data_IF_648957474396
#
_entry.id   IF_648957474396
#
_cell.length_a   1.000
_cell.length_b   1.000
_cell.length_c   1.000
_cell.angle_alpha   90.00
_cell.angle_beta   90.00
_cell.angle_gamma   90.00
#
_symmetry.space_group_name_H-M   'P 1'
#
loop_
_entity.id
_entity.type
_entity.pdbx_description
1 polymer ?
#
# COMPACT_ATOMS: atom_id res chain seq x y z
N UNK A 1 11.32 -17.41 -8.30
CA UNK A 1 12.34 -15.95 -7.70
C UNK A 1 12.06 -14.84 -8.70
N UNK A 2 11.76 -14.58 -10.30
CA UNK A 2 11.72 -13.08 -10.69
C UNK A 2 10.17 -13.18 -11.13
N UNK A 3 9.32 -13.51 -10.02
CA UNK A 3 8.21 -13.11 -10.10
C UNK A 3 7.67 -11.56 -8.52
N UNK A 4 8.45 -12.24 -7.67
CA UNK A 4 8.43 -11.44 -6.47
C UNK A 4 8.85 -9.84 -6.91
N UNK A 5 9.27 -9.84 -7.58
CA UNK A 5 9.89 -8.20 -7.88
C UNK A 5 8.31 -7.29 -8.51
N UNK A 6 7.15 -8.21 -9.15
CA UNK A 6 6.01 -7.24 -9.50
C UNK A 6 5.41 -6.72 -8.47
N UNK A 7 5.33 -7.66 -6.60
CA UNK A 7 4.90 -6.78 -6.01
C UNK A 7 5.14 -5.56 -5.77
N UNK A 8 6.42 -5.14 -5.26
CA UNK A 8 6.69 -3.92 -4.96
C UNK A 8 6.26 -3.03 -5.95
N UNK A 9 6.06 -2.49 -7.19
CA UNK A 9 5.19 -1.38 -8.10
C UNK A 9 3.83 -0.65 -7.77
N UNK A 10 3.16 -2.62 -7.32
CA UNK A 10 1.98 -2.56 -7.29
C UNK A 10 1.53 -1.95 -5.86
N UNK A 11 1.81 -2.28 -4.85
CA UNK A 11 1.29 -1.78 -3.86
C UNK A 11 1.76 -0.30 -3.61
N UNK A 12 2.71 0.29 -4.16
CA UNK A 12 3.03 1.80 -3.72
C UNK A 12 1.92 2.46 -4.50
N UNK A 13 1.66 2.51 -5.66
CA UNK A 13 0.23 2.74 -6.17
C UNK A 13 -1.08 2.46 -5.85
N UNK A 14 -0.99 2.20 -4.41
CA UNK A 14 -2.39 1.69 -3.90
C UNK A 14 -2.71 2.45 -2.69
N UNK A 15 -1.96 3.44 -2.23
CA UNK A 15 -2.01 4.58 -1.50
C UNK A 15 -3.39 5.21 -2.07
N UNK A 16 -4.60 5.27 -0.89
CA UNK A 16 -6.10 6.57 -1.00
C UNK A 16 -4.71 8.07 -0.54
N UNK A 17 -4.79 8.61 -1.24
CA UNK A 17 -4.52 10.07 -0.69
C UNK A 17 -5.07 9.87 0.71
N UNK A 18 -4.80 10.21 1.95
CA UNK A 18 -5.57 10.39 2.86
C UNK A 18 -6.10 11.41 2.72
N UNK A 19 -7.96 11.25 2.83
CA UNK A 19 -9.20 11.82 2.09
C UNK A 19 -8.83 13.36 2.84
N UNK A 20 -9.08 13.76 1.80
CA UNK A 20 -8.30 15.60 1.77
C UNK A 20 -8.24 16.12 3.22
N UNK A 21 -7.14 16.37 3.54
CA UNK A 21 -7.60 17.47 4.60
C UNK A 21 -8.31 18.12 3.95
N UNK A 22 -9.92 18.24 4.86
CA UNK A 22 -10.79 19.00 4.71
C UNK A 22 -9.91 20.15 6.25
N UNK A 23 -9.24 20.98 5.22
CA UNK A 23 -9.17 22.29 6.40
C UNK A 23 -10.10 22.68 6.47
N UNK A 24 -9.76 23.30 7.46
CA UNK A 24 -11.32 24.22 8.30
C UNK A 24 -12.04 24.74 7.17
N UNK A 25 -13.11 24.65 6.99
CA UNK A 25 -14.52 24.60 5.97
C UNK A 25 -14.37 26.26 6.12
N UNK A 26 -13.52 26.76 5.63
CA UNK A 26 -13.75 28.41 5.98
C UNK A 26 -14.85 28.69 4.42
N UNK A 27 -16.22 28.79 5.07
CA UNK A 27 -17.47 29.05 3.72
C UNK A 27 -17.33 29.81 3.14
N UNK A 28 -16.25 30.03 2.02
CA UNK A 28 -16.12 31.75 1.42
C UNK A 28 -15.65 30.95 0.21
N UNK A 29 -15.99 31.40 -1.37
CA UNK A 29 -15.44 31.21 -2.64
C UNK A 29 -14.20 31.50 -2.44
N UNK A 30 -13.47 30.47 -2.84
CA UNK A 30 -12.15 30.43 -3.69
C UNK A 30 -11.81 31.63 -4.06
N UNK A 31 -11.22 32.61 -3.98
CA UNK A 31 -10.21 34.11 -4.42
C UNK A 31 -10.15 33.37 -5.66
N UNK A 32 -10.31 34.00 -7.15
CA UNK A 32 -9.65 33.55 -8.60
C UNK A 32 -8.39 33.75 -8.44
N UNK A 33 -7.78 34.14 -7.99
CA UNK A 33 -5.95 34.15 -7.40
C UNK A 33 -5.36 33.33 -6.73
N UNK A 34 -4.51 32.72 -6.60
CA UNK A 34 -3.44 32.06 -6.03
C UNK A 34 -3.33 33.09 -5.05
N UNK A 35 -3.28 33.24 -3.43
CA UNK A 35 -3.01 34.01 -2.75
C UNK A 35 -1.61 33.34 -2.51
N UNK A 36 -0.14 33.86 -3.02
CA UNK A 36 0.84 33.43 -2.96
C UNK A 36 1.63 32.48 -1.57
N UNK A 37 0.80 33.38 -0.70
CA UNK A 37 1.64 32.92 0.59
C UNK A 37 1.06 31.33 1.27
N UNK A 38 -0.35 31.33 0.68
CA UNK A 38 -0.96 29.64 1.04
C UNK A 38 -0.12 28.55 0.05
N UNK A 39 0.15 28.92 -0.81
CA UNK A 39 0.61 28.26 -1.62
C UNK A 39 2.11 27.63 -1.79
N UNK A 40 2.73 29.03 -0.71
CA UNK A 40 4.50 28.35 -0.42
C UNK A 40 3.94 27.54 0.81
N UNK A 41 2.98 27.91 1.80
CA UNK A 41 2.84 27.33 2.70
C UNK A 41 2.79 25.36 2.84
N UNK A 42 1.85 25.58 2.09
CA UNK A 42 1.77 23.76 1.35
C UNK A 42 2.54 23.16 0.46
N UNK A 43 3.39 24.08 -0.13
CA UNK A 43 4.96 23.66 -0.97
C UNK A 43 6.07 23.08 0.31
N UNK A 44 5.91 23.88 1.43
CA UNK A 44 6.64 23.47 2.03
C UNK A 44 6.53 22.67 3.54
N UNK A 45 5.22 22.05 3.35
CA UNK A 45 4.61 21.25 4.24
C UNK A 45 5.30 19.92 4.07
N UNK A 46 6.68 19.40 5.65
CA UNK A 46 6.83 18.49 4.71
C UNK A 46 5.88 16.49 5.28
N UNK A 47 5.46 17.28 5.38
CA UNK A 47 3.81 15.59 5.80
C UNK A 47 3.40 15.85 4.39
N UNK A 48 2.89 16.88 3.29
CA UNK A 48 2.48 16.38 2.16
C UNK A 48 3.85 16.26 1.41
N UNK A 49 4.84 16.70 1.52
CA UNK A 49 6.42 16.22 0.49
C UNK A 49 6.43 14.83 0.65
N UNK A 50 6.80 14.50 2.14
CA UNK A 50 6.70 13.06 2.26
C UNK A 50 5.69 12.17 1.65
N UNK A 51 4.31 12.50 1.70
CA UNK A 51 3.24 11.99 0.75
C UNK A 51 2.96 12.14 -0.90
N UNK A 52 3.58 12.71 -0.72
CA UNK A 52 3.86 13.21 -2.57
C UNK A 52 4.60 12.39 -3.21
N UNK A 53 6.16 11.89 -2.12
CA UNK A 53 7.49 10.95 -2.96
C UNK A 53 7.14 9.66 -2.37
N UNK A 54 6.28 9.44 -1.53
CA UNK A 54 5.71 8.07 -1.65
C UNK A 54 4.67 7.89 -2.76
N UNK A 55 3.83 8.18 -3.31
CA UNK A 55 2.75 8.24 -4.10
C UNK A 55 3.55 8.05 -5.48
N UNK A 56 4.54 9.26 -5.62
CA UNK A 56 5.20 9.08 -7.10
C UNK A 56 6.55 8.37 -7.37
N UNK A 57 6.85 8.38 -6.18
CA UNK A 57 8.60 7.39 -6.34
C UNK A 57 9.32 7.84 -6.72
N UNK A 58 9.50 9.53 -6.86
CA UNK A 58 10.37 10.03 -7.61
C UNK A 58 11.15 11.22 -6.23
N UNK A 59 12.59 11.28 -6.32
CA UNK A 59 13.37 11.56 -5.50
C UNK A 59 13.42 11.12 -4.22
N UNK A 60 13.31 10.02 -3.92
CA UNK A 60 13.17 8.90 -2.82
C UNK A 60 14.20 9.82 -1.61
N UNK A 61 15.24 10.15 -1.99
CA UNK A 61 16.04 11.20 -0.70
C UNK A 61 15.62 12.14 -0.14
N UNK A 62 15.12 12.68 -0.95
CA UNK A 62 14.92 14.01 -0.65
C UNK A 62 13.16 13.59 -0.13
N UNK A 63 12.19 12.86 -0.19
CA UNK A 63 11.15 12.71 0.36
C UNK A 63 11.58 11.99 1.51
N UNK A 64 12.20 11.18 1.66
CA UNK A 64 12.83 10.68 3.30
C UNK A 64 13.29 11.54 4.03
N UNK A 65 13.79 12.54 3.62
CA UNK A 65 14.14 14.10 4.79
C UNK A 65 13.02 14.87 5.04
N UNK A 66 12.00 14.57 3.96
CA UNK A 66 10.97 15.55 4.72
C UNK A 66 9.94 14.63 5.43
N UNK A 67 9.76 13.49 4.98
CA UNK A 67 9.05 12.48 6.49
C UNK A 67 9.86 12.20 7.73
N UNK A 68 11.46 12.49 7.60
CA UNK A 68 11.98 12.21 8.98
C UNK A 68 11.51 13.58 9.69
N UNK A 69 11.68 14.36 8.88
CA UNK A 69 11.50 16.15 9.56
C UNK A 69 9.88 15.55 10.32
N UNK A 70 8.46 15.34 9.35
CA UNK A 70 7.30 15.60 9.73
C UNK A 70 7.27 14.21 10.67
N UNK A 71 7.75 12.99 10.95
CA UNK A 71 7.63 11.84 11.96
C UNK A 71 7.88 12.88 13.36
N UNK A 72 8.89 13.73 13.58
CA UNK A 72 9.36 14.40 14.46
C UNK A 72 8.03 15.22 15.05
N UNK A 73 7.77 16.12 14.58
CA UNK A 73 6.17 17.07 14.84
C UNK A 73 4.92 16.80 15.98
N UNK A 74 5.60 17.26 16.98
CA UNK A 74 4.13 16.35 17.90
C UNK A 74 3.11 16.81 17.54
N UNK A 75 2.61 17.90 17.08
CA UNK A 75 1.03 18.68 16.68
C UNK A 75 0.38 17.73 15.44
N UNK A 76 1.61 16.86 14.70
CA UNK A 76 0.73 16.19 13.33
C UNK A 76 -0.30 15.17 13.86
N UNK A 77 -1.51 15.41 13.45
CA UNK A 77 -2.38 14.67 13.11
C UNK A 77 -2.72 13.22 12.94
N UNK A 78 -1.31 13.29 11.62
CA UNK A 78 -0.78 12.09 10.90
C UNK A 78 -0.06 11.01 10.54
N UNK A 79 0.01 11.15 11.76
CA UNK A 79 1.75 10.18 12.52
C UNK A 79 1.55 9.05 11.97
N UNK A 80 0.54 8.62 11.99
CA UNK A 80 0.72 7.42 11.57
C UNK A 80 0.83 6.53 9.58
N UNK A 81 0.09 7.92 9.15
CA UNK A 81 -0.07 7.36 7.53
C UNK A 81 1.34 8.50 7.39
N UNK A 82 2.26 9.06 8.12
CA UNK A 82 3.37 9.65 7.53
C UNK A 82 4.47 8.64 7.95
N UNK A 83 4.24 7.89 8.85
CA UNK A 83 5.18 6.36 9.05
C UNK A 83 5.28 5.50 8.24
N UNK A 84 3.75 4.98 7.45
CA UNK A 84 3.35 4.21 6.24
C UNK A 84 4.00 4.90 5.11
N UNK A 85 4.08 6.02 5.02
CA UNK A 85 4.69 6.97 3.48
C UNK A 85 6.00 7.10 3.66
N UNK A 86 6.96 6.96 4.61
CA UNK A 86 8.29 6.44 4.85
C UNK A 86 8.92 5.22 5.05
N UNK A 87 7.75 4.37 5.35
CA UNK A 87 8.33 3.07 5.32
C UNK A 87 8.28 2.54 3.63
N UNK A 88 7.25 3.55 2.78
CA UNK A 88 7.23 3.07 1.58
C UNK A 88 8.52 3.42 1.01
N UNK A 89 8.62 4.71 1.20
CA UNK A 89 10.22 4.89 0.60
C UNK A 89 11.36 4.65 1.08
N UNK A 90 11.36 4.05 2.28
CA UNK A 90 12.36 2.81 2.73
C UNK A 90 12.29 1.90 2.15
N UNK A 91 11.23 1.15 1.88
CA UNK A 91 11.08 0.04 0.91
C UNK A 91 11.58 -0.01 -0.53
N UNK A 92 11.33 1.25 -0.98
CA UNK A 92 12.03 1.97 -2.39
C UNK A 92 13.68 1.98 -2.31
N UNK A 93 14.01 2.47 -1.27
CA UNK A 93 15.46 2.60 -1.59
C UNK A 93 16.24 1.21 -0.79
N UNK A 94 15.25 -0.15 -0.41
CA UNK A 94 16.08 -1.03 -0.26
C UNK A 94 16.14 -0.92 1.28
N UNK A 95 15.61 -0.32 2.27
CA UNK A 95 15.53 -0.57 3.96
C UNK A 95 14.77 -0.81 4.37
N UNK A 96 14.58 -2.72 3.94
CA UNK A 96 13.29 -2.88 4.39
C UNK A 96 13.25 -3.00 5.51
N UNK A 97 14.65 -3.43 6.40
CA UNK A 97 14.32 -3.32 8.57
C UNK A 97 13.34 -2.11 8.49
N UNK A 98 14.16 -0.78 8.26
CA UNK A 98 14.09 0.09 8.66
C UNK A 98 12.30 0.48 8.19
N UNK A 99 11.72 -0.04 6.80
CA UNK A 99 9.95 0.11 6.40
C UNK A 99 9.71 -0.59 7.59
N UNK A 100 9.70 -2.05 7.65
CA UNK A 100 9.12 -2.86 8.81
C UNK A 100 8.76 -2.47 9.79
N UNK A 101 10.04 -0.84 10.39
CA UNK A 101 9.77 -0.74 11.57
C UNK A 101 9.02 -0.02 11.61
N UNK A 102 9.15 1.51 10.41
CA UNK A 102 8.31 2.41 10.29
C UNK A 102 6.75 1.86 10.45
N UNK A 103 6.49 0.71 9.24
CA UNK A 103 4.92 0.07 9.45
C UNK A 103 4.57 -0.02 11.05
N UNK A 104 5.84 -0.74 11.76
CA UNK A 104 4.99 -1.37 13.22
C UNK A 104 4.83 0.12 13.70
N UNK A 105 5.56 1.23 13.79
CA UNK A 105 5.50 2.38 14.18
C UNK A 105 3.96 3.05 14.13
N UNK A 106 3.22 2.78 13.02
CA UNK A 106 2.18 3.27 12.03
C UNK A 106 1.22 2.14 12.81
N UNK A 107 1.42 1.20 13.08
CA UNK A 107 0.23 0.48 13.84
C UNK A 107 0.08 0.89 15.37
N UNK A 108 1.35 0.84 15.96
CA UNK A 108 1.15 1.91 17.13
C UNK A 108 0.21 2.71 17.27
N UNK A 109 0.78 3.69 16.49
CA UNK A 109 -0.64 4.51 16.46
C UNK A 109 -1.76 4.85 15.89
N UNK A 110 -2.11 3.69 14.99
CA UNK A 110 -3.52 3.56 14.51
C UNK A 110 -3.29 1.93 14.07
N UNK A 111 -3.99 1.34 15.03
CA UNK A 111 -3.79 -0.42 14.92
C UNK A 111 -5.26 -0.68 13.77
N UNK A 112 -5.67 0.27 13.22
CA UNK A 112 -7.09 0.09 12.34
C UNK A 112 -6.34 0.20 11.16
N UNK A 113 -5.26 0.66 10.81
CA UNK A 113 -5.02 0.90 9.33
C UNK A 113 -4.48 -0.28 8.61
N UNK A 114 -5.49 -0.16 7.82
CA UNK A 114 -5.14 -2.09 7.27
C UNK A 114 -4.31 -1.50 6.26
N UNK A 115 -4.09 -0.50 5.24
CA UNK A 115 -2.76 -0.31 4.46
C UNK A 115 -1.74 -0.56 4.91
N UNK A 116 -0.81 -0.53 6.12
CA UNK A 116 0.02 -0.05 7.00
C UNK A 116 0.45 -1.82 7.32
N UNK A 117 -0.48 -2.95 7.15
CA UNK A 117 -0.57 -4.29 7.42
C UNK A 117 -0.06 -4.79 5.84
N UNK A 118 -1.10 -4.13 5.04
CA UNK A 118 -0.33 -4.64 3.16
C UNK A 118 1.35 -4.34 3.12
N UNK A 119 1.39 -2.94 3.35
CA UNK A 119 2.77 -2.64 2.95
C UNK A 119 3.80 -3.49 3.84
N UNK A 120 3.25 -4.19 5.38
CA UNK A 120 4.30 -4.70 6.25
C UNK A 120 4.55 -6.54 5.44
N UNK A 121 3.42 -6.92 4.79
CA UNK A 121 3.14 -7.82 3.94
C UNK A 121 3.60 -7.66 2.82
N UNK A 122 3.72 -6.67 2.13
CA UNK A 122 4.90 -7.11 0.88
C UNK A 122 6.89 -6.84 1.33
N UNK A 123 7.15 -6.12 2.64
CA UNK A 123 8.33 -6.10 2.78
C UNK A 123 8.73 -7.53 3.30
N UNK A 124 7.73 -8.38 4.43
CA UNK A 124 8.00 -9.94 4.86
C UNK A 124 8.24 -10.87 3.25
N UNK A 125 7.27 -10.29 2.31
CA UNK A 125 7.06 -11.24 1.02
C UNK A 125 8.49 -11.23 0.37
N UNK A 126 8.97 -9.87 0.33
CA UNK A 126 10.56 -9.82 0.03
C UNK A 126 11.65 -10.23 0.99
N UNK A 127 11.20 -10.07 2.17
CA UNK A 127 12.41 -11.18 2.89
C UNK A 127 12.26 -12.38 2.98
N UNK A 128 11.24 -13.12 2.31
CA UNK A 128 11.10 -14.54 2.19
C UNK A 128 9.98 -15.09 3.52
N UNK A 129 9.68 -14.55 4.05
CA UNK A 129 8.78 -14.90 5.07
C UNK A 129 7.54 -15.04 4.98
N UNK A 130 7.06 -16.30 3.95
CA UNK A 130 5.54 -15.86 3.89
C UNK A 130 4.26 -16.05 4.25
N UNK A 131 4.80 -16.87 5.42
CA UNK A 131 3.70 -16.78 6.58
C UNK A 131 3.40 -16.12 7.43
N UNK A 132 4.28 -14.84 7.61
CA UNK A 132 3.75 -13.36 8.51
C UNK A 132 3.50 -13.00 7.40
N UNK A 133 3.78 -12.49 6.19
CA UNK A 133 3.52 -11.80 5.16
C UNK A 133 1.73 -12.35 4.75
N UNK A 134 1.22 -13.87 5.07
CA UNK A 134 -0.14 -14.00 4.69
C UNK A 134 -0.96 -13.44 5.67
N UNK A 135 -0.70 -13.83 7.29
CA UNK A 135 -1.26 -13.01 8.35
C UNK A 135 -1.26 -11.86 7.88
N UNK A 136 -0.71 -11.16 7.40
CA UNK A 136 -0.51 -9.42 7.80
C UNK A 136 -1.54 -9.04 6.33
N UNK A 137 -1.73 -9.53 5.09
CA UNK A 137 -2.64 -9.24 4.02
C UNK A 137 -4.07 -9.68 4.32
N UNK A 138 -4.05 -11.09 5.67
CA UNK A 138 -5.47 -11.24 6.14
C UNK A 138 -5.82 -10.06 7.13
N UNK A 139 -4.75 -9.44 7.93
CA UNK A 139 -5.44 -8.43 8.64
C UNK A 139 -5.88 -6.69 8.07
N UNK A 140 -4.82 -6.75 6.89
CA UNK A 140 -5.55 -5.72 6.09
C UNK A 140 -6.55 -5.47 5.26
N UNK A 141 -7.40 -7.33 4.67
CA UNK A 141 -8.28 -7.17 4.60
C UNK A 141 -9.46 -7.44 5.55
N UNK A 142 -9.12 -7.65 6.60
CA UNK A 142 -10.03 -7.81 7.36
C UNK A 142 -10.56 -6.23 8.19
N UNK A 143 -9.50 -5.20 8.06
CA UNK A 143 -9.79 -3.88 8.65
C UNK A 143 -10.03 -3.14 7.52
N UNK A 144 -10.46 -3.34 5.99
CA UNK A 144 -11.10 -2.99 5.09
C UNK A 144 -9.61 -2.22 4.43
N UNK A 145 -8.52 -2.14 4.09
CA UNK A 145 -7.59 -1.64 3.18
C UNK A 145 -8.51 -1.40 2.20
N UNK A 146 -7.67 0.07 1.84
CA UNK A 146 -8.18 1.20 0.96
C UNK A 146 -8.38 0.37 -0.45
N UNK A 147 -7.25 -0.53 -0.70
CA UNK A 147 -7.33 -0.72 -2.52
C UNK A 147 -7.24 -2.41 -1.94
N UNK A 148 -8.43 -3.06 -1.48
CA UNK A 148 -9.31 -4.66 -1.64
C UNK A 148 -8.29 -5.03 -2.49
N UNK A 149 -8.42 -5.07 -3.66
CA UNK A 149 -8.38 -5.45 -5.12
C UNK A 149 -6.30 -6.22 -4.97
N UNK A 150 -5.96 -5.15 -4.47
CA UNK A 150 -4.44 -5.47 -4.29
C UNK A 150 -4.45 -6.46 -3.29
N UNK A 151 -5.25 -6.50 -2.25
CA UNK A 151 -4.85 -6.88 -1.12
C UNK A 151 -5.32 -8.11 -1.58
N UNK A 152 -6.35 -8.29 -1.72
CA UNK A 152 -6.88 -9.95 -2.50
C UNK A 152 -5.93 -10.65 -3.88
N UNK A 153 -5.06 -9.59 -4.65
CA UNK A 153 -4.19 -10.38 -5.34
C UNK A 153 -2.73 -10.44 -4.83
N UNK A 154 -2.31 -10.04 -3.59
CA UNK A 154 -1.28 -10.16 -3.17
C UNK A 154 -1.38 -11.58 -2.18
N UNK A 155 -2.61 -11.96 -1.98
CA UNK A 155 -3.14 -12.76 -0.95
C UNK A 155 -3.10 -13.91 -2.09
N UNK A 156 -3.77 -13.80 -3.62
CA UNK A 156 -3.18 -14.85 -4.23
C UNK A 156 -1.98 -15.40 -4.46
N UNK A 157 -1.37 -14.40 -4.81
CA UNK A 157 0.46 -14.62 -4.95
C UNK A 157 0.97 -15.82 -3.82
N UNK A 158 1.11 -14.87 -2.86
CA UNK A 158 1.37 -16.18 -1.48
C UNK A 158 0.88 -16.94 -1.81
N UNK A 159 -0.60 -17.37 -1.73
CA UNK A 159 -0.68 -18.51 -1.87
C UNK A 159 -0.66 -19.48 -2.71
N UNK A 160 -0.66 -18.88 -4.24
CA UNK A 160 -0.22 -19.41 -5.59
C UNK A 160 1.45 -19.99 -5.25
N UNK A 161 2.59 -19.23 -4.34
CA UNK A 161 3.91 -19.49 -4.52
C UNK A 161 4.28 -20.75 -3.56
N UNK A 162 2.97 -20.57 -2.09
CA UNK A 162 2.71 -21.58 -1.79
C UNK A 162 2.39 -22.87 -2.45
N UNK A 163 1.76 -23.19 -3.14
CA UNK A 163 0.93 -24.31 -4.09
C UNK A 163 -0.25 -24.11 -3.66
N UNK A 164 -0.99 -23.34 -2.95
CA UNK A 164 -2.90 -23.02 -2.81
C UNK A 164 -3.11 -22.78 -3.89
N UNK A 165 -3.33 -23.15 -4.88
CA UNK A 165 -3.87 -23.21 -6.12
C UNK A 165 -4.67 -22.69 -6.26
N UNK A 166 -5.80 -23.46 -5.35
CA UNK A 166 -7.06 -22.82 -5.48
C UNK A 166 -8.05 -21.88 -4.26
N UNK A 167 -6.65 -21.80 -3.01
CA UNK A 167 -6.78 -20.28 -3.05
C UNK A 167 -6.76 -19.18 -3.87
N UNK A 168 -5.36 -19.10 -4.47
CA UNK A 168 -4.67 -18.44 -5.52
C UNK A 168 -5.91 -17.62 -6.34
N UNK A 169 -6.65 -18.93 -7.11
CA UNK A 169 -7.68 -18.84 -8.05
C UNK A 169 -8.86 -17.96 -7.21
N UNK A 170 -9.51 -18.35 -6.26
CA UNK A 170 -10.37 -17.41 -5.87
C UNK A 170 -10.05 -16.06 -5.50
N UNK A 171 -8.98 -15.78 -5.01
CA UNK A 171 -8.63 -14.46 -4.63
C UNK A 171 -8.39 -13.44 -5.79
N UNK A 172 -7.77 -14.14 -6.88
CA UNK A 172 -7.50 -13.53 -8.08
C UNK A 172 -8.97 -13.00 -9.03
N UNK A 173 -9.92 -14.21 -8.70
CA UNK A 173 -11.29 -13.50 -8.88
C UNK A 173 -12.01 -12.62 -8.58
N UNK A 174 -11.78 -12.45 -7.02
CA UNK A 174 -12.15 -11.69 -5.95
C UNK A 174 -11.33 -10.31 -6.55
N UNK A 175 -9.99 -10.17 -6.71
CA UNK A 175 -10.01 -9.13 -7.04
C UNK A 175 -10.55 -8.81 -8.23
N UNK A 176 -10.76 -9.30 -9.25
CA UNK A 176 -11.47 -8.87 -10.48
C UNK A 176 -12.61 -8.12 -10.21
N UNK A 177 -13.58 -9.60 -9.26
CA UNK A 177 -14.83 -8.74 -8.77
C UNK A 177 -14.92 -7.63 -8.51
N UNK A 178 -13.81 -6.92 -7.38
CA UNK A 178 -13.46 -5.71 -7.40
C UNK A 178 -13.31 -4.39 -8.03
N UNK A 179 -12.86 -5.02 -9.05
CA UNK A 179 -11.83 -3.93 -9.85
C UNK A 179 -11.53 -4.82 -10.78
N UNK A 180 -13.03 -5.00 -12.08
CA UNK A 180 -12.58 -6.06 -13.49
C UNK A 180 -11.75 -5.73 -14.38
N UNK A 181 -11.31 -4.67 -14.55
CA UNK A 181 -10.07 -4.02 -15.39
C UNK A 181 -8.59 -4.31 -14.45
N UNK A 182 -8.34 -4.87 -13.44
CA UNK A 182 -6.95 -5.12 -13.14
C UNK A 182 -6.61 -6.13 -13.61
N UNK A 183 -5.92 -5.87 -14.56
CA UNK A 183 -4.84 -6.57 -15.35
C UNK A 183 -3.75 -7.63 -14.66
N UNK A 184 -2.93 -7.07 -13.97
CA UNK A 184 -2.47 -8.32 -12.67
C UNK A 184 -3.00 -9.36 -12.52
N UNK A 185 -4.31 -9.31 -12.44
CA UNK A 185 -5.21 -10.50 -11.68
C UNK A 185 -5.59 -11.22 -12.87
N UNK A 186 -6.11 -10.32 -14.17
CA UNK A 186 -6.29 -10.84 -15.71
C UNK A 186 -5.24 -12.00 -16.00
N UNK A 187 -3.67 -11.41 -15.98
CA UNK A 187 -2.78 -12.48 -16.41
C UNK A 187 -2.34 -13.25 -15.66
N UNK A 188 -3.30 -13.48 -14.36
CA UNK A 188 -2.09 -14.45 -13.42
C UNK A 188 -3.43 -15.71 -13.47
N UNK A 189 -5.04 -15.05 -13.85
CA UNK A 189 -5.82 -16.13 -14.26
C UNK A 189 -5.59 -17.11 -15.37
N UNK A 190 -5.03 -16.33 -16.30
CA UNK A 190 -5.14 -17.11 -17.93
C UNK A 190 -4.38 -18.47 -17.70
N UNK A 191 -3.35 -18.57 -16.49
CA UNK A 191 -2.59 -19.44 -16.03
C UNK A 191 -3.58 -20.91 -15.33
N UNK A 192 -4.40 -20.64 -15.10
CA UNK A 192 -5.49 -21.31 -14.39
C UNK A 192 -6.33 -22.22 -15.81
N UNK A 193 -6.23 -23.52 -15.30
CA UNK A 193 -7.32 -24.09 -16.63
C UNK A 193 -8.30 -25.18 -15.48
N UNK A 194 -9.20 -24.74 -15.60
CA UNK A 194 -10.46 -24.82 -14.62
C UNK A 194 -10.86 -26.46 -15.21
N UNK A 195 -10.89 -27.30 -14.32
CA UNK A 195 -11.12 -29.07 -14.74
C UNK A 195 -12.53 -29.14 -14.52
N UNK A 196 -13.44 -29.32 -14.60
CA UNK A 196 -14.74 -29.54 -14.06
C UNK A 196 -14.83 -31.14 -12.93
N UNK A 197 -15.49 -30.75 -11.77
CA UNK A 197 -15.48 -31.78 -10.69
C UNK A 197 -16.20 -33.16 -11.27
N UNK A 198 -15.26 -34.13 -11.86
CA UNK A 198 -16.35 -35.00 -12.42
C UNK A 198 -15.33 -35.98 -13.96
N UNK A 199 -14.27 -34.90 -14.00
CA UNK A 199 -13.39 -35.80 -15.41
C UNK A 199 -12.04 -35.75 -15.07
N UNK A 200 -12.14 -36.37 -13.65
CA UNK A 200 -11.04 -37.22 -13.52
C UNK A 200 -10.79 -38.64 -13.89
N UNK A 201 -10.65 -38.79 -15.28
CA UNK A 201 -10.20 -40.28 -16.34
C UNK A 201 -9.44 -41.06 -15.15
N UNK A 202 -9.91 -42.10 -15.36
CA UNK A 202 -9.56 -43.32 -14.95
C UNK A 202 -8.48 -43.59 -15.43
#
# INVERSE_FOLDING_TARGET
MKRLALLGALLVSAMAAPSAIAGPQLGGSMPDKPIDNLTMIYATDPALQCYNTAREGADLKFGLEHCNTAVLDPMMNYRAETFVNRGIIRYDLGDHSGALNDFNNALEYNPALGDAYLNQALVLVAEKRPSEAMAAVNQGIALGATNLQVAYYSRAMIADDAGQYAQAYRDYRQALKIKPDYAPAQRQLERFKVVPKGTATQ
#
